data_IF_689316246811
#
_entry.id   IF_689316246811
#
_cell.length_a   1.000
_cell.length_b   1.000
_cell.length_c   1.000
_cell.angle_alpha   90.00
_cell.angle_beta   90.00
_cell.angle_gamma   90.00
#
_symmetry.space_group_name_H-M   'P 1'
#
loop_
_entity.id
_entity.type
_entity.pdbx_description
1 polymer ?
#
# COMPACT_ATOMS: atom_id res chain seq x y z
N UNK A 1 31.71 9.22 16.29
CA UNK A 1 30.17 8.68 16.67
C UNK A 1 28.48 8.81 16.30
N UNK A 2 29.00 9.33 14.95
CA UNK A 2 27.99 10.29 13.73
C UNK A 2 27.39 9.11 13.30
N UNK A 3 28.25 7.95 12.27
CA UNK A 3 28.03 7.00 11.68
C UNK A 3 26.50 5.99 12.35
N UNK A 4 26.82 5.62 13.41
CA UNK A 4 26.09 4.90 14.01
C UNK A 4 24.61 5.51 14.56
N UNK A 5 24.87 6.67 14.88
CA UNK A 5 23.52 7.71 15.23
C UNK A 5 22.53 8.16 13.78
N UNK A 6 23.38 8.44 12.78
CA UNK A 6 22.70 8.88 11.36
C UNK A 6 21.94 7.13 11.26
N UNK A 7 22.78 5.95 11.22
CA UNK A 7 22.00 4.71 10.49
C UNK A 7 20.91 4.47 12.04
N UNK A 8 21.06 4.93 13.10
CA UNK A 8 19.81 4.29 13.63
C UNK A 8 18.64 5.88 13.26
N UNK A 9 18.77 6.66 13.56
CA UNK A 9 17.77 7.74 12.80
C UNK A 9 17.31 7.57 11.45
N UNK A 10 18.24 7.25 10.72
CA UNK A 10 17.55 6.59 9.28
C UNK A 10 17.05 5.38 9.45
N UNK A 11 17.12 4.19 10.09
CA UNK A 11 16.42 3.12 10.43
C UNK A 11 14.80 3.34 10.96
N UNK A 12 14.84 4.37 11.83
CA UNK A 12 13.72 5.23 12.91
C UNK A 12 12.80 5.76 11.71
N UNK A 13 13.59 6.45 10.75
CA UNK A 13 12.50 7.24 9.62
C UNK A 13 12.10 6.19 8.67
N UNK A 14 12.58 5.20 8.26
CA UNK A 14 11.83 3.79 7.64
C UNK A 14 11.46 3.24 8.57
N UNK A 15 11.43 2.73 9.53
CA UNK A 15 10.13 2.57 10.37
C UNK A 15 9.12 2.52 10.88
N UNK A 16 9.20 4.64 10.61
CA UNK A 16 8.02 5.00 10.94
C UNK A 16 7.33 5.13 9.57
N UNK A 17 8.04 5.25 8.24
CA UNK A 17 7.32 5.12 7.12
C UNK A 17 6.65 3.88 7.14
N UNK A 18 7.53 2.77 7.40
CA UNK A 18 7.13 1.61 7.21
C UNK A 18 5.13 1.19 8.29
N UNK A 19 5.29 1.80 9.26
CA UNK A 19 4.32 2.21 10.41
C UNK A 19 3.28 2.52 9.59
N UNK A 20 3.05 3.62 8.64
CA UNK A 20 2.01 4.64 7.60
C UNK A 20 1.53 3.29 6.58
N UNK A 21 2.82 2.63 6.11
CA UNK A 21 2.35 1.59 5.00
C UNK A 21 1.62 0.53 5.67
N UNK A 22 1.90 0.16 6.64
CA UNK A 22 0.94 -0.61 7.46
C UNK A 22 -0.34 -0.30 8.07
N UNK A 23 -0.54 0.49 8.15
CA UNK A 23 -1.96 1.26 8.71
C UNK A 23 -2.07 1.59 7.79
N UNK A 24 -2.18 1.86 6.06
CA UNK A 24 -2.60 2.45 4.83
C UNK A 24 -3.37 0.93 4.60
N UNK A 25 -2.49 -0.22 4.42
CA UNK A 25 -2.66 -1.18 4.22
C UNK A 25 -3.71 -2.05 5.18
N UNK A 26 -3.47 -2.27 6.72
CA UNK A 26 -4.50 -2.47 7.59
C UNK A 26 -5.78 -2.14 7.22
N UNK A 27 -5.78 -0.76 6.82
CA UNK A 27 -7.39 -0.41 7.08
C UNK A 27 -8.05 -0.76 5.38
N UNK A 28 -7.17 -0.93 4.64
CA UNK A 28 -7.47 -1.99 3.26
C UNK A 28 -8.30 -3.11 3.55
N UNK A 29 -7.57 -3.77 4.49
CA UNK A 29 -7.50 -5.65 4.56
C UNK A 29 -8.97 -5.43 5.39
N UNK A 30 -9.05 -4.66 6.76
CA UNK A 30 -10.28 -4.35 7.38
C UNK A 30 -11.42 -3.78 7.31
N UNK A 31 -11.74 -3.01 6.22
CA UNK A 31 -12.76 -2.76 5.01
C UNK A 31 -13.33 -4.14 4.86
N UNK A 32 -12.17 -4.90 4.15
CA UNK A 32 -12.94 -6.26 3.55
C UNK A 32 -13.70 -7.19 4.06
N UNK A 33 -13.35 -7.46 5.44
CA UNK A 33 -13.66 -8.18 6.05
C UNK A 33 -14.94 -7.67 7.03
N UNK A 34 -14.57 -6.37 7.41
CA UNK A 34 -15.96 -5.82 8.33
C UNK A 34 -17.08 -6.28 7.77
N UNK A 35 -17.02 -5.67 6.83
CA UNK A 35 -18.35 -5.45 5.27
C UNK A 35 -19.08 -7.01 5.48
N UNK A 36 -18.43 -8.12 4.95
CA UNK A 36 -19.02 -9.53 5.57
C UNK A 36 -19.24 -9.90 6.61
N UNK A 37 -19.11 -9.45 7.71
CA UNK A 37 -19.68 -9.59 9.27
C UNK A 37 -20.72 -9.79 9.50
N UNK A 38 -21.47 -10.90 9.60
CA UNK A 38 -23.35 -10.57 9.66
C UNK A 38 -23.71 -9.29 10.99
N UNK A 39 -22.61 -9.17 12.27
CA UNK A 39 -23.43 -7.67 12.83
C UNK A 39 -23.27 -5.92 12.28
N UNK A 40 -22.13 -6.42 11.57
CA UNK A 40 -22.40 -5.22 10.57
C UNK A 40 -23.12 -4.82 9.36
N UNK A 41 -23.42 -5.91 9.14
CA UNK A 41 -24.95 -6.09 8.07
C UNK A 41 -26.22 -5.69 8.90
N UNK A 42 -26.11 -6.01 10.39
CA UNK A 42 -27.63 -5.97 11.16
C UNK A 42 -27.55 -4.70 11.31
N UNK A 43 -26.54 -4.02 11.96
CA UNK A 43 -26.36 -2.60 12.31
C UNK A 43 -26.56 -1.17 11.54
N UNK A 44 -26.37 -1.63 10.16
CA UNK A 44 -26.24 -0.70 8.98
C UNK A 44 -27.61 -0.99 8.15
N UNK A 45 -28.30 -2.29 8.48
CA UNK A 45 -29.71 -2.52 7.48
C UNK A 45 -29.33 -2.58 6.05
N UNK A 46 -28.60 -3.57 6.11
CA UNK A 46 -28.12 -3.76 4.79
C UNK A 46 -28.26 -5.06 3.51
N UNK A 47 -29.23 -4.30 2.79
CA UNK A 47 -29.87 -5.04 2.08
C UNK A 47 -28.99 -5.84 0.97
N UNK A 48 -29.38 -6.77 -0.12
CA UNK A 48 -28.39 -6.94 -1.32
C UNK A 48 -28.83 -5.81 -2.21
N UNK A 49 -29.75 -5.24 -2.36
CA UNK A 49 -29.44 -4.53 -3.11
C UNK A 49 -28.67 -3.22 -3.27
N UNK A 50 -28.44 -2.69 -1.87
CA UNK A 50 -27.84 -1.85 -1.30
C UNK A 50 -26.03 -1.93 -1.09
N UNK A 51 -25.78 -3.45 -1.09
CA UNK A 51 -24.62 -3.97 -0.82
C UNK A 51 -23.31 -3.19 -1.16
N UNK A 52 -23.20 -3.39 -2.41
CA UNK A 52 -22.52 -3.11 -3.65
C UNK A 52 -22.44 -1.17 -3.33
N UNK A 53 -23.28 -0.41 -3.12
CA UNK A 53 -23.16 1.18 -2.59
C UNK A 53 -22.79 1.48 -1.70
N UNK A 54 -22.99 0.72 -0.61
CA UNK A 54 -22.64 0.95 0.83
C UNK A 54 -21.22 0.63 1.14
N UNK A 55 -20.77 -0.78 0.39
CA UNK A 55 -19.41 -0.87 0.35
C UNK A 55 -18.30 0.10 0.05
N UNK A 56 -18.68 0.26 -1.63
CA UNK A 56 -18.08 0.81 -2.25
C UNK A 56 -17.97 2.46 -1.37
N UNK A 57 -19.20 3.00 -0.39
CA UNK A 57 -18.53 4.53 -0.35
C UNK A 57 -18.61 4.17 1.21
N UNK A 58 -18.14 3.33 1.63
CA UNK A 58 -17.45 2.82 3.09
C UNK A 58 -16.11 2.90 2.94
N UNK A 59 -15.60 2.22 1.32
CA UNK A 59 -14.74 2.07 1.17
C UNK A 59 -13.51 3.38 0.62
N UNK A 60 -14.49 3.98 -0.31
CA UNK A 60 -14.17 5.24 -0.63
C UNK A 60 -13.87 6.72 0.31
N UNK A 61 -14.85 6.67 1.02
CA UNK A 61 -14.57 7.22 2.95
C UNK A 61 -13.37 7.22 3.31
N UNK A 62 -13.14 6.29 3.64
CA UNK A 62 -11.73 5.61 4.34
C UNK A 62 -10.59 5.85 3.43
N UNK A 63 -10.78 5.59 2.05
CA UNK A 63 -9.61 5.86 1.60
C UNK A 63 -9.35 7.70 0.90
N UNK A 64 -10.11 8.83 1.75
CA UNK A 64 -9.87 10.02 1.23
C UNK A 64 -8.55 10.49 1.45
N UNK A 65 -7.19 10.34 0.73
CA UNK A 65 -5.90 9.86 0.96
C UNK A 65 -5.31 10.76 1.02
N UNK A 66 -5.05 11.83 1.78
CA UNK A 66 -4.01 12.44 2.14
C UNK A 66 -2.62 11.99 2.38
N UNK A 67 -2.80 10.91 3.46
CA UNK A 67 -1.08 9.81 3.83
C UNK A 67 -0.68 9.12 3.06
N UNK A 68 -1.28 8.92 1.41
CA UNK A 68 -0.89 8.05 0.55
C UNK A 68 0.03 8.50 -0.03
N UNK A 69 0.15 9.95 -0.15
CA UNK A 69 1.11 10.73 -0.82
C UNK A 69 1.71 11.12 0.00
N UNK A 70 1.76 11.86 0.85
CA UNK A 70 2.64 12.44 1.80
C UNK A 70 4.01 11.59 2.62
N UNK A 71 3.02 10.25 3.13
CA UNK A 71 4.40 9.26 3.70
C UNK A 71 5.57 8.91 2.66
N UNK A 72 5.52 7.99 1.17
CA UNK A 72 6.48 7.74 0.16
C UNK A 72 7.04 9.09 -0.10
N UNK A 73 6.65 10.06 -0.27
CA UNK A 73 7.03 11.75 -0.76
C UNK A 73 8.27 12.46 0.39
N UNK A 74 7.66 11.81 1.89
CA UNK A 74 8.84 12.97 2.91
C UNK A 74 9.73 11.19 2.89
N UNK A 75 9.55 10.23 2.87
CA UNK A 75 10.23 8.89 2.90
C UNK A 75 11.20 9.31 1.84
N UNK A 76 10.92 9.17 0.68
CA UNK A 76 12.10 9.61 -0.58
C UNK A 76 12.75 10.77 -0.69
N UNK A 77 12.13 12.25 -0.11
CA UNK A 77 12.95 13.14 0.27
C UNK A 77 14.05 12.90 1.43
N UNK A 78 13.99 12.20 2.62
CA UNK A 78 14.70 12.07 4.26
C UNK A 78 15.50 10.74 3.43
N UNK A 79 15.38 9.82 2.27
CA UNK A 79 16.49 8.74 2.10
C UNK A 79 17.60 9.46 1.71
N UNK A 80 18.71 8.73 1.83
CA UNK A 80 19.51 8.71 1.39
C UNK A 80 19.44 8.45 -0.15
N UNK A 81 20.41 9.02 -1.13
CA UNK A 81 20.20 8.47 -2.51
C UNK A 81 20.95 6.57 -2.90
N UNK A 82 21.65 6.48 -1.63
CA UNK A 82 21.75 4.89 -1.94
C UNK A 82 21.15 4.06 -1.45
N UNK A 83 19.92 4.72 -0.46
CA UNK A 83 19.25 3.39 -0.21
C UNK A 83 17.63 3.84 -0.62
N UNK A 84 17.41 5.05 -0.72
CA UNK A 84 15.83 5.50 -1.23
C UNK A 84 15.02 3.79 -2.11
N UNK A 85 15.86 3.45 -2.97
CA UNK A 85 15.40 2.40 -4.11
C UNK A 85 14.78 0.47 -3.08
N UNK A 86 15.82 0.70 -2.06
CA UNK A 86 15.10 -0.27 -1.31
C UNK A 86 14.57 0.13 0.19
N UNK A 87 14.41 1.23 0.08
CA UNK A 87 13.17 2.31 1.15
C UNK A 87 11.96 1.32 0.01
N UNK A 88 11.65 2.12 -1.14
CA UNK A 88 10.27 1.42 -1.60
C UNK A 88 9.83 0.74 -1.76
N UNK A 89 11.20 -0.65 -1.85
CA UNK A 89 10.68 -1.86 -1.49
C UNK A 89 10.08 -2.78 0.12
N UNK A 90 10.65 -1.87 0.77
CA UNK A 90 10.31 -1.50 2.60
C UNK A 90 9.28 -1.20 2.66
N UNK A 91 8.89 -0.59 2.25
CA UNK A 91 7.56 0.26 2.20
C UNK A 91 6.50 -0.51 1.42
N UNK A 92 6.59 -1.13 0.64
CA UNK A 92 5.58 -2.34 -0.03
C UNK A 92 5.65 -3.64 0.80
N UNK A 93 6.47 -4.07 1.34
CA UNK A 93 6.47 -4.92 2.19
C UNK A 93 6.15 -4.83 3.15
N UNK A 94 6.11 -3.96 4.18
CA UNK A 94 4.96 -3.57 4.98
C UNK A 94 3.63 -3.06 4.67
N UNK A 95 3.38 -2.84 3.61
CA UNK A 95 2.02 -3.09 2.95
C UNK A 95 1.28 -4.43 2.82
N UNK A 96 2.13 -5.21 2.45
CA UNK A 96 1.65 -6.35 2.65
C UNK A 96 1.32 -7.39 3.85
N UNK A 97 2.45 -7.04 4.67
CA UNK A 97 2.36 -7.38 6.35
C UNK A 97 0.87 -6.96 7.22
N UNK A 98 0.66 -5.22 6.67
CA UNK A 98 -0.39 -4.89 6.91
C UNK A 98 -1.72 -5.65 6.60
N UNK A 99 -2.20 -6.01 5.55
CA UNK A 99 -3.11 -6.82 4.63
C UNK A 99 -3.62 -7.90 5.25
N UNK A 100 -2.35 -8.61 5.25
CA UNK A 100 -2.11 -9.66 6.11
C UNK A 100 -2.60 -9.87 7.60
N UNK A 101 -2.19 -8.80 8.34
CA UNK A 101 -2.85 -8.83 9.67
C UNK A 101 -4.15 -8.22 9.89
N UNK A 102 -4.85 -7.38 9.11
CA UNK A 102 -5.93 -7.20 8.99
C UNK A 102 -7.04 -8.35 8.63
N UNK A 103 -6.45 -9.26 7.34
CA UNK A 103 -7.36 -10.41 7.80
C UNK A 103 -7.50 -11.79 8.50
N UNK A 104 -6.69 -11.61 9.23
CA UNK A 104 -6.37 -12.66 10.50
C UNK A 104 -6.76 -12.03 11.73
N UNK A 105 -7.00 -10.56 11.93
CA UNK A 105 -8.00 -10.20 13.08
C UNK A 105 -9.42 -9.83 12.62
N UNK A 106 -9.78 -9.83 11.61
CA UNK A 106 -11.07 -10.29 11.03
C UNK A 106 -11.67 -11.57 11.43
N UNK A 107 -10.58 -12.62 10.87
CA UNK A 107 -11.04 -13.85 11.28
C UNK A 107 -10.87 -13.98 12.89
N UNK A 108 -10.17 -13.85 13.49
CA UNK A 108 -10.03 -14.06 14.96
C UNK A 108 -10.95 -13.16 16.04
N UNK A 109 -11.76 -12.07 15.26
CA UNK A 109 -12.76 -11.53 15.63
C UNK A 109 -14.33 -12.64 15.67
N UNK A 110 -13.96 -12.87 14.04
CA UNK A 110 -15.31 -13.31 14.04
C UNK A 110 -15.96 -14.82 14.60
N UNK A 111 -14.37 -15.77 14.87
CA UNK A 111 -14.08 -17.11 15.29
C UNK A 111 -14.95 -16.80 16.94
N UNK A 112 -14.13 -15.77 17.64
CA UNK A 112 -13.83 -15.97 19.27
C UNK A 112 -14.70 -14.65 19.71
N UNK A 113 -15.39 -13.84 18.98
CA UNK A 113 -17.00 -13.11 19.32
C UNK A 113 -18.10 -13.10 19.03
N UNK A 114 -19.00 -13.14 19.87
CA UNK A 114 -20.34 -13.22 19.71
C UNK A 114 -20.62 -12.11 18.40
N UNK A 115 -22.30 -12.39 17.57
CA UNK A 115 -22.43 -11.63 16.31
C UNK A 115 -22.77 -10.10 16.83
N UNK A 116 -22.13 -8.91 17.38
CA UNK A 116 -22.53 -8.19 18.38
C UNK A 116 -22.04 -6.77 18.08
N UNK A 117 -22.34 -5.72 17.89
CA UNK A 117 -21.75 -4.27 16.96
C UNK A 117 -20.22 -4.06 17.98
N UNK A 118 -19.57 -4.92 18.66
CA UNK A 118 -18.67 -4.96 19.35
C UNK A 118 -17.19 -5.63 18.24
N UNK A 119 -17.77 -6.73 17.25
CA UNK A 119 -17.23 -7.39 16.42
C UNK A 119 -16.88 -6.74 15.30
N UNK A 120 -17.53 -6.03 14.56
CA UNK A 120 -16.71 -5.03 13.82
C UNK A 120 -15.95 -3.67 14.11
N UNK A 121 -16.30 -2.91 15.70
CA UNK A 121 -15.84 -2.11 16.13
C UNK A 121 -14.38 -2.35 16.46
N UNK A 122 -14.08 -3.81 16.99
CA UNK A 122 -12.47 -3.62 17.45
C UNK A 122 -11.50 -3.54 16.15
N UNK A 123 -11.60 -4.74 15.05
CA UNK A 123 -10.93 -4.58 14.04
C UNK A 123 -10.74 -2.96 13.51
N UNK A 124 -11.67 -2.19 13.42
CA UNK A 124 -11.44 -1.16 13.51
C UNK A 124 -10.96 0.08 14.65
N UNK A 125 -11.27 -0.45 15.31
CA UNK A 125 -10.63 0.21 16.85
C UNK A 125 -8.94 -0.11 16.96
N UNK A 126 -8.63 -1.01 16.80
CA UNK A 126 -7.14 -1.11 16.55
C UNK A 126 -6.38 -0.43 15.68
N UNK A 127 -7.16 -0.26 14.60
CA UNK A 127 -5.88 0.63 13.45
C UNK A 127 -5.48 2.19 14.38
N UNK A 128 -6.66 2.16 15.58
CA UNK A 128 -5.93 3.38 16.47
C UNK A 128 -4.41 3.18 16.90
N UNK A 129 -4.05 1.73 16.88
CA UNK A 129 -2.72 1.50 17.56
C UNK A 129 -1.45 1.95 16.99
N UNK A 130 -1.43 1.29 15.39
CA UNK A 130 -0.66 2.11 14.42
C UNK A 130 -0.75 3.32 14.05
N UNK A 131 -1.76 3.61 14.30
CA UNK A 131 -1.86 5.07 13.86
C UNK A 131 -1.16 6.32 15.33
N UNK A 132 -1.52 5.53 16.40
CA UNK A 132 -1.27 6.36 17.27
C UNK A 132 0.44 6.31 17.80
N UNK A 133 1.19 4.89 16.89
CA UNK A 133 2.99 5.22 16.99
C UNK A 133 3.47 5.94 15.95
N UNK A 134 2.20 5.75 14.69
CA UNK A 134 2.77 6.97 13.31
C UNK A 134 2.45 8.40 14.30
N UNK A 135 1.43 8.43 14.63
CA UNK A 135 1.44 9.93 15.29
C UNK A 135 2.05 10.59 16.73
N UNK A 136 2.38 9.35 17.73
CA UNK A 136 3.73 10.25 18.55
C UNK A 136 5.11 10.15 17.62
N UNK A 137 5.65 9.35 16.68
CA UNK A 137 6.79 8.93 16.01
C UNK A 137 7.18 10.38 15.47
N UNK A 138 5.86 10.99 14.79
CA UNK A 138 6.22 11.95 13.95
C UNK A 138 6.48 13.22 14.33
N UNK A 139 5.78 13.14 15.77
CA UNK A 139 6.33 14.43 17.07
C UNK A 139 7.94 14.25 17.55
N UNK A 140 9.02 13.46 17.13
CA UNK A 140 10.42 13.34 17.06
C UNK A 140 10.78 13.21 15.73
N UNK A 141 10.07 13.19 14.68
CA UNK A 141 10.51 13.51 13.53
C UNK A 141 10.76 15.43 13.38
N UNK A 142 12.06 15.62 12.45
CA UNK A 142 11.90 16.83 11.59
C UNK A 142 11.76 17.03 10.48
N UNK A 143 10.63 18.20 10.02
CA UNK A 143 10.13 18.44 8.71
C UNK A 143 11.31 18.12 7.44
N UNK A 144 10.44 18.38 6.64
CA UNK A 144 11.34 17.88 5.20
C UNK A 144 12.53 18.85 5.04
N UNK A 145 13.55 18.07 4.87
CA UNK A 145 14.97 19.36 4.18
C UNK A 145 14.36 19.67 2.95
N UNK A 146 13.63 19.33 2.00
CA UNK A 146 13.29 19.54 0.60
C UNK A 146 12.03 20.89 0.77
N UNK A 147 11.59 20.69 1.30
CA UNK A 147 10.64 21.08 2.03
C UNK A 147 10.21 22.46 2.13
N UNK A 148 11.27 22.32 3.30
CA UNK A 148 12.13 24.19 4.02
C UNK A 148 13.07 24.49 3.35
N UNK A 149 13.79 23.92 2.26
CA UNK A 149 14.21 24.92 1.65
C UNK A 149 13.62 25.20 0.54
N UNK A 150 12.61 24.61 0.06
CA UNK A 150 11.32 25.79 -0.82
C UNK A 150 10.76 26.58 0.02
N UNK A 151 10.65 26.42 1.15
CA UNK A 151 9.74 27.71 1.50
C UNK A 151 10.84 28.68 2.03
N UNK A 152 11.87 28.55 1.74
CA UNK A 152 13.19 30.04 2.14
C UNK A 152 13.78 29.56 3.70
N UNK A 153 13.47 28.62 4.39
CA UNK A 153 14.33 28.24 5.52
C UNK A 153 15.82 27.30 5.47
N UNK A 154 16.30 27.86 4.94
CA UNK A 154 17.83 27.38 4.58
C UNK A 154 17.79 26.72 5.65
N UNK A 155 18.42 27.66 6.69
CA UNK A 155 18.89 27.17 7.78
C UNK A 155 18.52 25.99 8.62
N UNK A 156 17.14 25.87 8.87
CA UNK A 156 16.60 24.84 9.51
C UNK A 156 16.29 23.80 8.64
N UNK A 157 16.45 23.64 7.18
CA UNK A 157 16.83 22.86 5.94
C UNK A 157 17.90 21.63 6.40
N UNK A 158 18.96 22.75 6.40
CA UNK A 158 20.59 22.18 7.08
C UNK A 158 20.81 21.25 8.15
N UNK A 159 19.76 21.72 9.13
CA UNK A 159 19.96 21.18 10.51
C UNK A 159 19.24 20.12 10.44
N UNK A 160 17.85 20.13 9.56
CA UNK A 160 17.21 18.71 9.39
C UNK A 160 17.90 17.89 8.58
N UNK A 161 18.63 18.31 7.58
CA UNK A 161 20.01 17.15 6.99
C UNK A 161 20.86 16.93 7.64
N UNK A 162 21.13 17.65 8.89
CA UNK A 162 22.33 16.99 9.53
C UNK A 162 21.85 16.31 10.58
N UNK A 163 20.25 16.53 11.36
CA UNK A 163 19.38 15.49 11.79
C UNK A 163 19.55 13.87 11.58
N UNK A 164 19.09 14.00 10.12
CA UNK A 164 18.97 12.87 8.94
C UNK A 164 20.18 12.00 9.58
N UNK A 165 21.39 13.01 8.85
CA UNK A 165 22.76 12.17 8.78
C UNK A 165 23.46 11.98 9.59
N UNK A 166 22.88 12.32 11.13
CA UNK A 166 23.39 11.59 12.22
C UNK A 166 24.12 12.34 13.13
N UNK A 167 23.89 14.24 13.02
CA UNK A 167 24.15 15.14 13.53
C UNK A 167 24.95 15.41 13.62
N UNK A 168 26.04 15.00 12.77
CA UNK A 168 27.44 15.82 12.41
C UNK A 168 27.77 16.41 10.75
N UNK A 169 27.73 17.80 11.62
CA UNK A 169 28.37 19.10 10.13
C UNK A 169 29.38 18.07 9.49
N UNK A 170 29.40 17.50 8.42
CA UNK A 170 30.74 17.44 7.74
C UNK A 170 30.37 18.09 6.33
N UNK A 171 31.70 18.35 5.79
CA UNK A 171 31.90 18.62 4.25
C UNK A 171 30.87 17.91 3.12
N UNK A 172 30.93 16.65 3.56
CA UNK A 172 29.89 16.09 2.85
C UNK A 172 28.10 16.23 2.69
N UNK A 173 27.93 16.56 4.30
CA UNK A 173 26.73 16.86 4.27
C UNK A 173 26.03 18.19 3.42
N UNK A 174 27.30 19.16 4.00
CA UNK A 174 27.06 19.98 3.10
C UNK A 174 26.88 20.04 1.85
N UNK A 175 28.04 19.67 1.19
CA UNK A 175 27.87 19.61 -0.24
C UNK A 175 26.66 18.42 -0.80
N UNK A 176 25.97 17.81 0.15
CA UNK A 176 24.49 17.42 -0.62
C UNK A 176 23.75 18.21 -0.38
N UNK A 177 23.54 19.13 0.54
CA UNK A 177 22.71 20.46 0.84
C UNK A 177 22.96 21.02 0.07
N UNK A 178 23.85 21.46 -0.56
CA UNK A 178 24.33 22.52 -2.08
C UNK A 178 23.43 21.80 -2.80
N UNK A 179 23.43 20.26 -3.55
CA UNK A 179 23.65 20.06 -4.57
C UNK A 179 21.56 20.18 -4.44
N UNK A 180 21.19 19.97 -3.32
CA UNK A 180 19.59 19.76 -2.86
C UNK A 180 19.26 21.29 -3.49
N UNK A 181 19.90 22.31 -3.20
CA UNK A 181 19.34 23.95 -3.22
C UNK A 181 19.60 24.01 -4.71
N UNK A 182 20.52 23.48 -5.23
CA UNK A 182 20.89 23.72 -6.27
C UNK A 182 19.61 22.74 -7.33
N UNK A 183 19.23 22.24 -6.97
CA UNK A 183 18.67 21.05 -7.93
C UNK A 183 16.83 21.93 -7.87
N UNK A 184 16.60 22.44 -6.16
CA UNK A 184 15.53 23.94 -6.38
C UNK A 184 15.67 24.75 -7.19
N UNK A 185 16.89 25.46 -6.78
CA UNK A 185 16.88 26.55 -8.00
C UNK A 185 16.70 26.71 -8.99
N UNK A 186 17.47 25.36 -9.71
CA UNK A 186 17.14 24.95 -11.37
C UNK A 186 15.29 24.66 -11.43
N UNK A 187 14.78 23.80 -10.32
CA UNK A 187 13.66 23.40 -10.59
C UNK A 187 12.41 24.93 -10.44
N UNK A 188 12.90 26.08 -9.35
CA UNK A 188 11.97 27.27 -9.38
C UNK A 188 12.32 28.01 -11.14
N UNK A 189 13.68 28.18 -11.21
CA UNK A 189 14.24 28.72 -12.19
C UNK A 189 13.37 28.11 -13.72
N UNK A 190 13.49 27.02 -13.76
CA UNK A 190 12.48 25.79 -15.16
C UNK A 190 10.80 26.35 -14.72
N UNK A 191 10.88 26.52 -13.79
CA UNK A 191 9.04 26.06 -12.80
C UNK A 191 8.73 27.82 -13.50
N UNK A 192 9.15 29.02 -13.46
CA UNK A 192 8.74 30.06 -13.41
C UNK A 192 8.06 30.85 -14.85
N UNK A 193 7.02 30.66 -14.73
CA UNK A 193 6.17 31.11 -15.96
C UNK A 193 5.66 29.26 -16.67
N UNK A 194 5.50 28.57 -15.77
CA UNK A 194 5.11 27.01 -16.20
C UNK A 194 3.13 27.75 -16.40
N UNK A 195 2.78 27.54 -17.73
CA UNK A 195 1.77 27.06 -17.60
C UNK A 195 1.04 25.76 -17.91
N UNK A 196 -0.25 25.32 -17.52
CA UNK A 196 -0.67 23.95 -17.55
C UNK A 196 -0.46 23.53 -19.40
N UNK A 197 -0.47 24.71 -19.87
CA UNK A 197 -0.05 24.28 -21.46
C UNK A 197 1.59 23.90 -22.30
N UNK A 198 2.19 24.23 -20.81
CA UNK A 198 3.45 23.40 -21.04
C UNK A 198 3.74 21.90 -20.94
N UNK A 199 2.23 21.03 -20.47
CA UNK A 199 2.18 19.77 -20.04
C UNK A 199 1.65 19.38 -21.18
N UNK A 200 1.49 20.03 -22.47
CA UNK A 200 0.86 19.36 -23.59
C UNK A 200 2.00 19.53 -24.65
N UNK A 201 3.42 19.99 -24.30
CA UNK A 201 4.21 19.71 -25.16
C UNK A 201 4.74 18.71 -25.64
N UNK A 202 5.41 18.19 -26.89
CA UNK A 202 5.33 16.98 -27.17
C UNK A 202 6.12 15.75 -26.97
N UNK A 203 7.06 16.25 -25.91
CA UNK A 203 8.11 15.82 -25.16
C UNK A 203 7.35 15.83 -23.91
N UNK A 204 6.80 16.82 -23.00
CA UNK A 204 6.28 16.44 -21.70
C UNK A 204 4.84 15.62 -21.85
N UNK A 205 3.98 15.79 -22.79
CA UNK A 205 2.90 14.70 -23.40
C UNK A 205 3.28 13.32 -23.63
N UNK A 206 4.58 12.65 -23.76
CA UNK A 206 4.57 11.44 -23.91
C UNK A 206 5.06 11.04 -22.35
N UNK A 207 5.77 11.90 -21.21
CA UNK A 207 6.30 11.56 -20.46
C UNK A 207 4.84 11.68 -19.11
N UNK A 208 4.03 11.88 -19.66
CA UNK A 208 3.01 12.10 -18.83
C UNK A 208 1.62 11.12 -19.41
N UNK A 209 1.49 11.11 -20.65
CA UNK A 209 0.83 10.09 -20.84
C UNK A 209 1.28 8.78 -20.25
N UNK A 210 2.79 8.34 -20.40
CA UNK A 210 3.58 7.10 -20.14
C UNK A 210 3.41 7.14 -18.77
N UNK A 211 3.09 8.05 -18.00
CA UNK A 211 2.97 8.33 -16.45
C UNK A 211 1.27 8.06 -16.00
N UNK A 212 0.66 8.64 -16.81
CA UNK A 212 -1.04 8.56 -16.47
C UNK A 212 -1.09 7.07 -17.13
N UNK A 213 -0.65 6.45 -18.40
CA UNK A 213 -0.99 4.89 -18.78
C UNK A 213 -0.45 3.87 -17.68
N UNK A 214 0.62 4.16 -16.87
CA UNK A 214 1.58 3.18 -15.88
C UNK A 214 0.37 2.93 -14.99
N UNK A 215 -0.01 4.70 -14.82
CA UNK A 215 -0.62 4.64 -12.87
C UNK A 215 -2.14 3.71 -13.10
N UNK A 216 -2.90 3.96 -14.63
CA UNK A 216 -4.23 3.49 -14.76
C UNK A 216 -3.87 2.05 -14.87
N UNK A 217 -3.18 1.78 -15.47
CA UNK A 217 -2.56 -0.11 -15.87
C UNK A 217 -2.18 -0.47 -14.58
N UNK A 218 -1.60 -0.17 -13.59
CA UNK A 218 -1.62 -0.69 -11.94
C UNK A 218 -2.69 -0.55 -11.16
N UNK A 219 -3.88 0.26 -11.58
CA UNK A 219 -4.82 0.20 -10.60
C UNK A 219 -5.51 -0.80 -11.36
N UNK A 220 -5.69 -0.88 -12.84
CA UNK A 220 -6.61 -1.38 -13.73
C UNK A 220 -5.98 -3.27 -13.20
N UNK A 221 -5.51 -3.16 -13.35
CA UNK A 221 -5.09 -4.81 -12.98
C UNK A 221 -6.08 -5.71 -11.64
N UNK A 222 -6.48 -4.59 -10.56
CA UNK A 222 -7.65 -4.59 -9.64
C UNK A 222 -7.02 -5.29 -8.57
N UNK A 223 -5.59 -5.09 -8.39
CA UNK A 223 -4.93 -5.76 -6.71
C UNK A 223 -5.85 -5.11 -5.90
N UNK A 224 -6.13 -3.55 -5.75
CA UNK A 224 -6.48 -3.22 -4.84
C UNK A 224 -8.16 -3.25 -4.62
N UNK A 225 -8.83 -3.76 -5.56
CA UNK A 225 -10.17 -4.32 -5.32
C UNK A 225 -10.08 -5.48 -5.16
N UNK A 226 -9.12 -6.44 -5.50
CA UNK A 226 -9.24 -8.00 -4.85
C UNK A 226 -9.17 -7.72 -3.63
N UNK A 227 -8.21 -6.89 -2.88
CA UNK A 227 -7.18 -6.93 -1.57
C UNK A 227 -8.95 -6.69 -0.52
N UNK A 228 -9.36 -5.27 -0.87
CA UNK A 228 -11.06 -5.00 -0.74
C UNK A 228 -11.80 -6.28 -0.12
N UNK A 229 -12.02 -6.73 -1.58
CA UNK A 229 -13.28 -7.90 -1.75
C UNK A 229 -13.11 -9.15 -1.47
N UNK A 230 -11.63 -9.81 -1.03
CA UNK A 230 -10.82 -10.99 -0.95
C UNK A 230 -12.04 -11.93 -0.05
N UNK A 231 -12.24 -11.86 1.17
CA UNK A 231 -13.50 -12.44 1.84
C UNK A 231 -14.65 -12.99 1.02
N UNK A 232 -15.28 -11.45 0.43
CA UNK A 232 -16.46 -12.03 -0.85
C UNK A 232 -16.37 -12.56 -1.67
N UNK A 233 -15.05 -12.22 -2.36
CA UNK A 233 -14.65 -13.23 -3.54
C UNK A 233 -14.69 -14.97 -3.14
N UNK A 234 -13.42 -15.28 -1.84
CA UNK A 234 -13.69 -16.77 -1.42
C UNK A 234 -15.27 -16.83 -1.00
N UNK A 235 -16.27 -15.92 -0.43
CA UNK A 235 -17.47 -16.57 -0.29
C UNK A 235 -18.13 -17.02 -1.51
N UNK A 236 -18.30 -16.05 -2.42
CA UNK A 236 -18.97 -16.18 -3.60
C UNK A 236 -18.34 -17.44 -4.45
N UNK A 237 -16.89 -17.88 -4.23
CA UNK A 237 -16.69 -18.84 -4.86
C UNK A 237 -16.94 -20.33 -4.45
N UNK A 238 -17.57 -19.98 -3.06
CA UNK A 238 -18.24 -21.47 -2.38
C UNK A 238 -17.02 -21.65 -1.42
N UNK A 239 -16.42 -20.64 -0.42
CA UNK A 239 -15.61 -21.18 0.49
C UNK A 239 -16.64 -21.33 1.52
N UNK A 240 -17.86 -20.64 2.04
CA UNK A 240 -19.23 -20.73 2.65
C UNK A 240 -18.76 -19.93 4.29
N UNK A 241 -18.20 -20.28 4.98
CA UNK A 241 -17.95 -19.96 6.91
C UNK A 241 -16.42 -20.15 6.81
N UNK A 242 -16.04 -20.29 6.30
CA UNK A 242 -14.48 -20.75 5.61
C UNK A 242 -13.63 -19.43 4.75
N UNK A 243 -14.61 -18.48 4.61
CA UNK A 243 -14.03 -17.04 3.73
C UNK A 243 -13.25 -16.54 4.22
N UNK A 244 -13.24 -16.24 5.76
CA UNK A 244 -12.29 -15.20 6.57
C UNK A 244 -10.99 -16.16 6.90
N UNK A 245 -11.06 -17.57 7.25
CA UNK A 245 -9.76 -18.16 7.15
C UNK A 245 -9.11 -18.11 6.03
N UNK A 246 -9.68 -18.73 4.39
CA UNK A 246 -9.05 -18.10 3.33
C UNK A 246 -7.99 -17.00 2.74
N UNK A 247 -8.65 -15.93 2.92
CA UNK A 247 -8.65 -14.23 3.39
C UNK A 247 -7.43 -14.40 4.14
N UNK A 248 -7.33 -14.63 5.49
CA UNK A 248 -5.93 -14.74 6.05
C UNK A 248 -4.96 -15.56 5.36
N UNK A 249 -4.92 -16.82 5.10
CA UNK A 249 -4.27 -17.33 4.08
C UNK A 249 -3.40 -17.01 2.79
N UNK A 250 -4.37 -16.36 2.40
CA UNK A 250 -4.33 -15.56 1.17
C UNK A 250 -3.19 -14.00 1.24
N UNK A 251 -3.49 -13.78 2.40
CA UNK A 251 -1.94 -12.33 2.99
C UNK A 251 -1.02 -13.00 2.78
N UNK A 252 -0.67 -14.25 3.67
CA UNK A 252 -0.03 -14.79 4.45
C UNK A 252 1.30 -15.03 2.50
N UNK A 253 0.18 -15.90 2.03
CA UNK A 253 1.20 -16.57 0.51
C UNK A 253 1.33 -14.86 -0.32
N UNK A 254 0.65 -13.89 -0.22
CA UNK A 254 0.80 -12.44 -0.54
C UNK A 254 2.39 -11.59 0.07
N UNK A 255 2.62 -11.85 1.61
CA UNK A 255 3.88 -11.38 2.21
C UNK A 255 4.96 -12.24 1.71
N UNK A 256 4.62 -13.91 1.66
CA UNK A 256 6.05 -14.48 1.60
C UNK A 256 6.33 -14.65 0.05
N UNK A 257 5.78 -14.12 -0.72
CA UNK A 257 5.72 -14.39 -2.38
C UNK A 257 6.54 -12.62 -2.75
N UNK A 258 5.75 -11.80 -1.64
CA UNK A 258 6.41 -10.01 -1.89
C UNK A 258 8.21 -10.58 -1.79
N UNK A 259 8.36 -10.97 -0.32
CA UNK A 259 9.50 -11.18 0.35
C UNK A 259 10.44 -12.07 -0.61
N UNK A 260 9.88 -13.54 -1.22
CA UNK A 260 10.73 -13.97 -2.19
C UNK A 260 11.22 -12.84 -3.11
N UNK A 261 10.85 -12.30 -3.84
CA UNK A 261 10.67 -11.48 -5.10
C UNK A 261 11.65 -10.08 -4.65
N UNK A 262 11.60 -9.72 -3.82
CA UNK A 262 12.28 -8.70 -2.96
C UNK A 262 14.19 -9.30 -2.85
N UNK A 263 13.86 -10.52 -2.21
CA UNK A 263 15.30 -10.92 -2.08
C UNK A 263 15.53 -12.05 -3.26
N UNK A 264 15.10 -12.32 -4.14
CA UNK A 264 15.58 -12.81 -5.37
C UNK A 264 15.70 -12.35 -6.85
N UNK A 265 14.69 -11.94 -6.56
CA UNK A 265 14.02 -11.41 -8.27
C UNK A 265 14.45 -9.35 -8.51
N UNK A 266 14.62 -8.94 -7.46
CA UNK A 266 14.55 -7.49 -7.89
C UNK A 266 15.77 -7.26 -8.60
N UNK A 267 17.02 -7.79 -7.73
CA UNK A 267 18.30 -7.57 -8.35
C UNK A 267 18.40 -8.06 -9.78
N UNK A 268 18.12 -9.28 -9.84
CA UNK A 268 18.15 -10.37 -11.03
C UNK A 268 17.38 -9.90 -12.32
N UNK A 269 15.66 -9.68 -12.41
CA UNK A 269 15.17 -9.45 -13.36
C UNK A 269 14.62 -7.57 -13.32
N UNK A 270 15.60 -6.81 -14.37
CA UNK A 270 15.11 -5.67 -14.94
C UNK A 270 13.85 -5.23 -14.89
N UNK A 271 13.45 -4.09 -14.31
CA UNK A 271 11.82 -2.93 -14.35
C UNK A 271 11.06 -3.48 -15.17
N UNK A 272 11.34 -3.15 -16.34
CA UNK A 272 10.55 -3.67 -17.37
C UNK A 272 9.77 -4.97 -17.86
N UNK A 273 11.44 -5.95 -17.36
CA UNK A 273 10.96 -7.29 -17.51
C UNK A 273 10.04 -7.70 -16.60
N UNK A 274 10.21 -7.53 -15.21
CA UNK A 274 9.28 -7.56 -14.22
C UNK A 274 8.15 -7.08 -14.46
N UNK A 275 7.71 -5.63 -15.03
CA UNK A 275 6.34 -5.38 -14.99
C UNK A 275 5.45 -5.86 -16.20
N UNK A 276 5.91 -6.10 -17.29
CA UNK A 276 5.56 -6.98 -18.46
C UNK A 276 4.86 -8.36 -18.40
N UNK A 277 6.27 -9.04 -17.33
CA UNK A 277 5.78 -10.39 -17.11
C UNK A 277 4.88 -10.73 -15.78
N UNK A 278 4.71 -9.43 -14.86
CA UNK A 278 3.78 -9.65 -13.81
C UNK A 278 2.52 -9.07 -14.41
N UNK A 279 2.82 -8.07 -15.02
CA UNK A 279 0.83 -7.70 -15.73
C UNK A 279 0.43 -8.92 -17.00
N UNK A 280 1.27 -9.72 -17.71
CA UNK A 280 0.99 -10.84 -18.63
C UNK A 280 0.10 -12.34 -17.40
N UNK A 281 0.77 -12.45 -16.18
CA UNK A 281 0.66 -13.46 -15.55
C UNK A 281 -0.71 -13.59 -14.53
N UNK A 282 -1.07 -12.25 -14.13
CA UNK A 282 -2.23 -11.23 -13.52
C UNK A 282 -3.21 -11.55 -14.69
N UNK A 283 -3.33 -11.11 -16.07
CA UNK A 283 -4.25 -11.23 -16.71
C UNK A 283 -4.74 -12.53 -16.85
N UNK A 284 -3.52 -13.20 -17.19
CA UNK A 284 -4.06 -14.73 -17.51
C UNK A 284 -4.84 -15.26 -16.40
N UNK A 285 -4.55 -15.10 -14.76
CA UNK A 285 -4.70 -15.95 -13.88
C UNK A 285 -6.45 -15.38 -13.82
N UNK A 286 -6.55 -13.65 -13.85
CA UNK A 286 -7.81 -13.06 -13.71
C UNK A 286 -8.71 -13.68 -15.07
N UNK A 287 -8.34 -13.98 -16.51
CA UNK A 287 -9.20 -14.62 -16.90
C UNK A 287 -9.35 -15.71 -16.91
N UNK A 288 -8.81 -16.90 -16.15
CA UNK A 288 -9.01 -18.08 -16.03
C UNK A 288 -10.03 -18.03 -14.95
N UNK A 289 -10.29 -17.49 -13.67
CA UNK A 289 -10.88 -16.97 -12.93
C UNK A 289 -12.38 -16.39 -13.51
N UNK A 290 -12.38 -15.43 -14.22
CA UNK A 290 -13.54 -15.15 -15.08
C UNK A 290 -14.27 -16.47 -16.13
N UNK A 291 -13.23 -16.70 -16.32
CA UNK A 291 -14.02 -18.39 -17.24
C UNK A 291 -14.75 -18.94 -16.44
N UNK A 292 -13.88 -19.46 -15.57
CA UNK A 292 -14.48 -20.51 -14.27
C UNK A 292 -16.09 -20.32 -13.78
N UNK A 293 -15.48 -19.24 -13.17
CA UNK A 293 -17.17 -18.32 -12.84
C UNK A 293 -17.98 -18.35 -13.35
N UNK A 294 -17.89 -18.14 -15.12
CA UNK A 294 -18.76 -17.85 -16.32
C UNK A 294 -19.37 -19.54 -16.35
N UNK A 295 -18.57 -20.30 -16.27
CA UNK A 295 -19.35 -21.91 -16.81
C UNK A 295 -19.35 -22.91 -15.69
N UNK A 296 -18.98 -22.71 -14.41
CA UNK A 296 -19.32 -23.13 -13.42
C UNK A 296 -19.61 -22.12 -12.29
N UNK A 297 -20.84 -21.76 -12.36
CA UNK A 297 -21.66 -20.70 -10.95
C UNK A 297 -21.46 -21.85 -10.17
N UNK A 298 -20.58 -21.30 -8.41
CA UNK A 298 -21.13 -22.01 -7.06
C UNK A 298 -22.54 -22.15 -6.99
N UNK A 299 -22.93 -23.35 -6.40
CA UNK A 299 -24.32 -23.64 -6.07
C UNK A 299 -24.16 -23.62 -4.47
N UNK A 300 -24.78 -22.86 -3.91
CA UNK A 300 -24.98 -22.65 -2.44
C UNK A 300 -24.94 -24.03 -1.84
N UNK A 301 -24.10 -24.46 -1.03
CA UNK A 301 -24.53 -25.51 0.18
C UNK A 301 -23.89 -26.67 -0.68
N UNK A 302 -23.31 -26.90 -1.93
CA UNK A 302 -21.85 -27.66 -2.09
C UNK A 302 -20.81 -27.28 -1.35
N UNK A 303 -20.18 -27.76 -0.74
CA UNK A 303 -18.75 -27.53 -0.67
C UNK A 303 -17.35 -27.53 -1.56
N UNK A 304 -16.69 -26.96 -1.09
CA UNK A 304 -15.40 -26.45 -2.23
C UNK A 304 -15.73 -27.60 -3.89
N UNK A 305 -16.08 -27.19 -4.61
CA UNK A 305 -16.16 -27.60 -5.95
C UNK A 305 -15.22 -27.63 -6.65
N UNK A 306 -14.45 -28.56 -7.42
CA UNK A 306 -12.74 -28.79 -7.87
C UNK A 306 -12.81 -27.70 -9.20
N UNK A 307 -13.90 -27.13 -9.52
CA UNK A 307 -13.61 -26.10 -9.97
C UNK A 307 -13.41 -24.59 -9.21
N UNK A 308 -14.40 -24.67 -7.76
CA UNK A 308 -14.06 -23.47 -6.95
C UNK A 308 -13.13 -23.69 -6.56
N UNK A 309 -11.82 -24.82 -5.75
CA UNK A 309 -11.01 -24.77 -5.57
C UNK A 309 -9.93 -24.19 -6.94
N UNK A 310 -10.29 -24.48 -7.90
CA UNK A 310 -8.99 -23.94 -9.00
C UNK A 310 -9.35 -22.85 -9.21
N UNK A 311 -10.22 -21.76 -8.99
CA UNK A 311 -10.66 -20.20 -8.89
C UNK A 311 -9.89 -19.92 -7.44
N UNK A 312 -9.94 -20.76 -6.72
CA UNK A 312 -9.18 -20.13 -5.36
C UNK A 312 -8.10 -20.03 -5.60
N UNK A 313 -6.82 -21.35 -6.07
CA UNK A 313 -5.82 -21.39 -6.39
C UNK A 313 -5.26 -20.39 -7.26
N UNK A 314 -6.29 -20.01 -8.50
CA UNK A 314 -5.71 -19.00 -9.27
C UNK A 314 -5.65 -17.28 -8.76
N UNK A 315 -6.47 -17.01 -7.63
CA UNK A 315 -6.83 -15.90 -6.73
C UNK A 315 -5.78 -15.89 -6.55
N UNK A 316 -5.17 -17.25 -5.36
CA UNK A 316 -3.18 -16.37 -4.91
C UNK A 316 -2.74 -16.59 -5.93
N UNK A 317 -2.34 -17.53 -6.78
CA UNK A 317 -1.28 -17.54 -8.06
C UNK A 317 -1.27 -15.93 -8.39
N UNK A 318 -2.43 -15.04 -8.52
CA UNK A 318 -2.65 -13.72 -8.62
C UNK A 318 -2.26 -12.74 -7.98
N UNK A 319 -2.04 -13.25 -6.65
CA UNK A 319 -1.52 -12.50 -5.60
C UNK A 319 -0.33 -12.86 -5.01
N UNK A 320 0.32 -13.86 -5.64
CA UNK A 320 1.95 -13.84 -5.63
C UNK A 320 2.64 -13.08 -6.83
N UNK A 321 2.05 -12.13 -7.52
CA UNK A 321 2.79 -11.73 -8.94
C UNK A 321 2.82 -10.23 -8.68
N UNK A 322 2.30 -9.98 -7.50
CA UNK A 322 2.68 -8.85 -7.01
C UNK A 322 3.81 -7.68 -6.44
#
# INVERSE_FOLDING_TARGET
>A
MGKSLGTFRAIYLVALCCVGSFLFAYDTGVIGGVLTLQSFQDDFNITAANRATVASNATSLLQAGVATVIIPMYSAEMAPKEIRGKLGSMFHFFFTCGVMTSYWIDYGVSENMPATSKQWQIPIGLQLVPGGILGLGMLLTKESTRWLAKTGETDQALQSLIWVRGGEDTTAVREEFAEILAGIHEEERVTQGITWRELCLPANRFRLILAMTLQLGAQLTGNTSLAYYAPQIFKAVGAGDSSLLMSGFFGVVKVVSCLFFLLFLVERIGRRGSLLGGAFLMGTFMLIIAVLSARYPPVEGQGVTPTGAASVAMVYLEASQY
#
